data_IF_487057446813
#
_entry.id   IF_487057446813
#
_cell.length_a   1.000
_cell.length_b   1.000
_cell.length_c   1.000
_cell.angle_alpha   90.00
_cell.angle_beta   90.00
_cell.angle_gamma   90.00
#
_symmetry.space_group_name_H-M   'P 1'
#
loop_
_entity.id
_entity.type
_entity.pdbx_description
1 polymer ?
#
# COMPACT_ATOMS: atom_id res chain seq x y z
N UNK A 1 -0.73 -70.55 39.40
CA UNK A 1 -0.57 -69.54 39.04
C UNK A 1 -0.39 -69.79 37.08
N UNK A 2 -1.61 -70.01 36.06
CA UNK A 2 -1.01 -70.01 34.60
C UNK A 2 -0.96 -68.63 34.17
N UNK A 3 0.69 -68.02 33.54
CA UNK A 3 0.40 -66.81 33.08
C UNK A 3 0.09 -67.23 31.63
N UNK A 4 -1.02 -65.92 31.07
CA UNK A 4 -1.22 -66.63 29.86
C UNK A 4 -0.67 -65.27 28.84
N UNK A 5 0.71 -65.96 27.95
CA UNK A 5 1.31 -65.36 27.56
C UNK A 5 0.79 -64.82 26.27
N UNK A 6 0.03 -63.41 26.50
CA UNK A 6 -0.43 -62.44 25.44
C UNK A 6 0.63 -62.13 24.40
N UNK A 7 1.12 -62.89 22.54
CA UNK A 7 1.74 -62.64 21.93
C UNK A 7 1.11 -61.37 21.45
N UNK A 8 2.39 -60.31 21.75
CA UNK A 8 2.41 -58.56 21.10
C UNK A 8 2.89 -59.31 19.30
N UNK A 9 1.84 -59.13 18.96
CA UNK A 9 2.28 -59.13 17.46
C UNK A 9 2.85 -57.96 17.07
N UNK A 10 4.40 -58.13 16.67
CA UNK A 10 5.49 -57.66 16.23
C UNK A 10 4.88 -56.93 14.60
N UNK A 11 5.25 -55.42 14.21
CA UNK A 11 5.15 -55.20 12.55
C UNK A 11 5.90 -55.60 12.17
N UNK A 12 5.98 -55.93 11.02
CA UNK A 12 6.75 -55.93 9.93
C UNK A 12 7.31 -55.01 9.24
N UNK A 13 8.50 -54.61 8.62
CA UNK A 13 9.16 -54.01 8.38
C UNK A 13 8.68 -53.42 6.66
N UNK A 14 7.73 -54.15 6.23
CA UNK A 14 7.54 -54.15 5.15
C UNK A 14 5.50 -53.37 5.46
N UNK A 15 5.00 -53.58 6.14
CA UNK A 15 3.85 -52.92 6.84
C UNK A 15 3.87 -51.75 7.23
N UNK A 16 5.44 -51.46 8.36
CA UNK A 16 5.74 -50.17 8.41
C UNK A 16 6.03 -49.18 7.16
N UNK A 17 7.10 -49.74 5.86
CA UNK A 17 7.10 -49.15 5.04
C UNK A 17 5.92 -48.68 3.88
N UNK A 18 4.77 -49.63 3.87
CA UNK A 18 3.38 -49.23 3.05
C UNK A 18 2.81 -48.01 3.40
N UNK A 19 2.67 -48.11 5.31
CA UNK A 19 2.28 -46.85 5.90
C UNK A 19 2.82 -45.83 5.41
N UNK A 20 4.38 -45.84 5.46
CA UNK A 20 4.99 -44.11 5.50
C UNK A 20 5.10 -43.56 3.71
N UNK A 21 4.72 -44.79 3.15
CA UNK A 21 4.49 -44.51 2.14
C UNK A 21 3.21 -44.23 1.25
N UNK A 22 2.17 -44.52 1.90
CA UNK A 22 0.56 -44.14 1.80
C UNK A 22 0.89 -42.12 2.75
N UNK A 23 1.25 -42.42 3.61
CA UNK A 23 1.13 -41.15 4.26
C UNK A 23 1.82 -39.90 3.38
N UNK A 24 3.08 -40.41 2.90
CA UNK A 24 4.31 -39.77 2.07
C UNK A 24 3.30 -39.36 0.68
N UNK A 25 2.51 -40.58 0.24
CA UNK A 25 1.77 -39.77 -1.24
C UNK A 25 0.61 -38.60 -0.92
N UNK A 26 -0.17 -39.34 0.21
CA UNK A 26 -1.29 -38.53 1.04
C UNK A 26 -0.68 -36.92 1.16
N UNK A 27 0.40 -36.60 2.02
CA UNK A 27 0.83 -35.34 1.94
C UNK A 27 0.89 -34.60 1.47
N UNK A 28 2.49 -35.26 0.36
CA UNK A 28 2.61 -34.84 -1.49
C UNK A 28 1.23 -34.59 -1.95
N UNK A 29 0.30 -34.83 -1.93
CA UNK A 29 -1.05 -34.18 -2.65
C UNK A 29 -1.84 -33.08 -1.66
N UNK A 30 -2.02 -33.75 -0.27
CA UNK A 30 -2.38 -32.42 0.46
C UNK A 30 -1.43 -31.14 0.78
N UNK A 31 -0.55 -31.22 0.62
CA UNK A 31 0.63 -29.77 1.11
C UNK A 31 0.33 -28.55 -0.17
N UNK A 32 0.46 -29.22 -1.47
CA UNK A 32 0.03 -27.98 -2.44
C UNK A 32 -1.56 -27.60 -2.18
N UNK A 33 -2.39 -28.35 -2.13
CA UNK A 33 -3.93 -27.88 -1.86
C UNK A 33 -4.16 -27.44 -0.88
N UNK A 34 -3.33 -26.99 0.30
CA UNK A 34 -3.46 -26.79 1.28
C UNK A 34 -2.94 -25.38 1.64
N UNK A 35 -1.72 -25.20 0.88
CA UNK A 35 -1.31 -23.86 0.54
C UNK A 35 -1.92 -23.20 -0.31
N UNK A 36 -2.56 -23.65 -1.52
CA UNK A 36 -3.46 -23.00 -2.43
C UNK A 36 -4.42 -22.30 -1.69
N UNK A 37 -5.12 -23.21 -1.08
CA UNK A 37 -6.31 -22.95 -0.28
C UNK A 37 -6.24 -21.67 0.78
N UNK A 38 -5.10 -21.74 1.63
CA UNK A 38 -4.35 -20.29 2.59
C UNK A 38 -4.32 -19.00 1.61
N UNK A 39 -3.26 -18.95 0.56
CA UNK A 39 -3.49 -17.82 -0.31
C UNK A 39 -4.79 -17.51 -0.90
N UNK A 40 -5.38 -18.63 -1.09
CA UNK A 40 -7.06 -17.82 -1.61
C UNK A 40 -7.64 -16.90 -0.79
N UNK A 41 -7.98 -17.72 0.75
CA UNK A 41 -8.04 -17.35 1.38
C UNK A 41 -7.33 -15.52 1.74
N UNK A 42 -6.40 -15.66 2.22
CA UNK A 42 -5.57 -14.47 2.52
C UNK A 42 -5.89 -13.38 1.44
N UNK A 43 -6.09 -13.74 -0.12
CA UNK A 43 -6.49 -12.78 -1.35
C UNK A 43 -7.96 -12.22 -0.98
N UNK A 44 -8.71 -13.37 -0.42
CA UNK A 44 -10.13 -12.78 -0.18
C UNK A 44 -9.91 -11.75 0.89
N UNK A 45 -9.50 -12.06 2.19
CA UNK A 45 -8.89 -11.10 3.11
C UNK A 45 -8.71 -9.96 2.73
N UNK A 46 -7.35 -9.53 1.81
CA UNK A 46 -6.67 -8.47 1.01
C UNK A 46 -8.01 -7.88 0.47
N UNK A 47 -8.44 -8.27 -0.47
CA UNK A 47 -9.86 -7.41 -1.23
C UNK A 47 -10.58 -7.31 -0.34
N UNK A 48 -11.11 -8.01 0.85
CA UNK A 48 -11.99 -7.08 1.30
C UNK A 48 -11.47 -5.88 2.33
N UNK A 49 -10.71 -5.68 2.88
CA UNK A 49 -9.89 -5.12 3.53
C UNK A 49 -9.85 -3.58 2.66
N UNK A 50 -9.37 -3.59 1.19
CA UNK A 50 -9.55 -2.64 0.13
C UNK A 50 -10.64 -2.27 -0.01
N UNK A 51 -12.04 -2.96 -0.03
CA UNK A 51 -13.57 -2.73 0.02
C UNK A 51 -13.57 -2.00 1.09
N UNK A 52 -13.28 -1.92 2.56
CA UNK A 52 -13.47 -0.83 3.82
C UNK A 52 -12.96 0.15 3.57
N UNK A 53 -11.88 0.06 3.23
CA UNK A 53 -10.87 1.18 2.57
C UNK A 53 -12.30 2.31 1.37
N UNK A 54 -12.63 1.37 0.74
CA UNK A 54 -13.01 2.10 -0.46
C UNK A 54 -14.99 2.50 0.25
N UNK A 55 -15.07 1.47 0.89
CA UNK A 55 -17.01 2.24 1.76
C UNK A 55 -16.23 3.49 2.23
N UNK A 56 -14.74 3.42 2.92
CA UNK A 56 -14.22 4.90 4.37
C UNK A 56 -14.05 6.05 3.25
N UNK A 57 -13.63 5.27 2.53
CA UNK A 57 -13.65 6.92 1.59
C UNK A 57 -14.79 7.17 0.92
N UNK A 58 -15.95 7.02 0.72
CA UNK A 58 -17.01 6.94 0.08
C UNK A 58 -17.93 7.52 1.27
N UNK A 59 -17.98 7.61 2.21
CA UNK A 59 -18.40 7.60 3.57
C UNK A 59 -17.57 9.11 3.98
N UNK A 60 -16.34 9.45 3.99
CA UNK A 60 -15.58 10.43 3.96
C UNK A 60 -15.92 11.50 3.27
N UNK A 61 -16.15 11.12 1.71
CA UNK A 61 -16.74 12.24 0.62
C UNK A 61 -18.21 12.46 0.93
N UNK A 62 -19.23 11.67 0.96
CA UNK A 62 -20.62 11.99 1.40
C UNK A 62 -20.87 12.72 2.16
N UNK A 63 -19.61 12.79 3.77
CA UNK A 63 -20.06 14.06 4.63
C UNK A 63 -18.73 15.04 4.54
N UNK A 64 -17.85 15.19 3.45
CA UNK A 64 -17.06 16.33 3.29
C UNK A 64 -16.97 17.09 2.06
N UNK A 65 -18.07 16.01 1.45
CA UNK A 65 -17.97 16.75 0.06
C UNK A 65 -16.98 16.89 -1.33
N UNK A 66 -15.83 16.01 -0.41
CA UNK A 66 -14.44 15.83 -1.13
C UNK A 66 -13.98 14.57 -0.97
N UNK A 67 -13.27 13.76 -1.83
CA UNK A 67 -12.48 12.88 -1.39
C UNK A 67 -11.34 13.60 -0.32
N UNK A 68 -10.86 12.85 0.43
CA UNK A 68 -9.80 13.04 1.44
C UNK A 68 -8.46 13.29 0.86
N UNK A 69 -7.44 14.47 0.75
CA UNK A 69 -6.13 14.62 0.47
C UNK A 69 -5.34 13.84 0.79
N UNK A 70 -4.52 13.49 -0.45
CA UNK A 70 -3.26 12.30 0.04
C UNK A 70 -2.66 12.40 1.00
N UNK A 71 -2.05 13.68 1.30
CA UNK A 71 -1.54 14.23 2.75
C UNK A 71 -1.46 15.85 2.28
N UNK A 72 -1.51 16.46 3.68
CA UNK A 72 -2.01 17.84 3.65
C UNK A 72 -0.45 18.68 3.92
N UNK A 73 -0.12 19.33 3.28
CA UNK A 73 1.25 20.28 3.19
C UNK A 73 0.69 21.81 3.06
N UNK A 74 1.94 22.85 3.38
CA UNK A 74 1.88 24.12 3.45
C UNK A 74 1.46 24.61 2.44
N UNK A 75 2.20 24.14 1.11
CA UNK A 75 2.92 24.64 -0.06
C UNK A 75 1.31 24.71 -1.08
N UNK A 76 1.47 25.47 -1.94
CA UNK A 76 0.20 25.35 -3.06
C UNK A 76 0.54 24.23 -3.92
N UNK A 77 -0.21 23.16 -4.11
CA UNK A 77 0.21 22.27 -5.05
C UNK A 77 -0.96 22.66 -6.33
N UNK A 78 -0.37 22.87 -7.68
CA UNK A 78 -1.15 22.87 -8.84
C UNK A 78 -0.63 22.22 -10.07
N UNK A 79 -0.95 22.40 -11.32
CA UNK A 79 -0.26 21.57 -12.46
C UNK A 79 0.26 22.42 -13.28
N UNK A 80 1.48 22.48 -13.37
CA UNK A 80 2.29 23.41 -14.29
C UNK A 80 3.60 23.44 -14.20
N UNK A 81 4.53 23.49 -15.50
CA UNK A 81 5.76 22.39 -15.50
C UNK A 81 6.71 23.57 -14.84
N UNK A 82 7.76 23.18 -14.06
CA UNK A 82 8.53 23.75 -13.28
C UNK A 82 8.27 23.73 -11.71
N UNK A 83 7.48 22.83 -11.36
CA UNK A 83 6.89 22.98 -9.88
C UNK A 83 7.54 22.46 -8.84
N UNK A 84 8.86 22.88 -8.31
CA UNK A 84 9.57 22.39 -7.41
C UNK A 84 9.21 22.34 -5.87
N UNK A 85 7.94 22.18 -5.72
CA UNK A 85 7.24 22.76 -4.62
C UNK A 85 7.49 21.61 -3.40
N UNK A 86 7.77 20.11 -3.90
CA UNK A 86 8.14 19.03 -3.06
C UNK A 86 9.94 18.87 -2.45
N UNK A 87 10.53 19.94 -2.92
CA UNK A 87 11.74 20.55 -2.44
C UNK A 87 11.58 21.79 -2.09
N UNK A 88 10.66 22.50 -1.45
CA UNK A 88 10.50 23.65 -0.76
C UNK A 88 10.68 23.64 0.59
N UNK A 89 10.50 22.50 1.25
CA UNK A 89 11.16 22.51 2.56
C UNK A 89 10.30 22.72 3.78
N UNK A 90 8.49 22.89 3.45
CA UNK A 90 7.73 23.37 4.87
C UNK A 90 7.66 22.32 5.52
N UNK A 91 7.58 22.93 6.97
CA UNK A 91 7.21 22.44 8.38
C UNK A 91 5.57 21.72 8.46
N UNK A 92 5.13 22.12 7.13
CA UNK A 92 3.24 21.62 7.32
C UNK A 92 2.92 19.86 6.67
N UNK A 93 2.89 19.14 7.67
CA UNK A 93 2.86 18.12 7.43
C UNK A 93 1.58 17.34 8.11
N UNK A 94 0.09 17.78 7.89
CA UNK A 94 -1.23 17.36 8.23
C UNK A 94 -1.34 16.19 8.06
N UNK A 95 -2.49 15.65 8.51
CA UNK A 95 -2.78 14.08 8.47
C UNK A 95 -2.85 13.93 7.00
N UNK A 96 -2.50 12.19 6.61
CA UNK A 96 -2.71 11.49 5.47
C UNK A 96 -3.93 10.82 5.83
N UNK A 97 -4.94 10.75 4.18
CA UNK A 97 -5.79 10.42 3.92
C UNK A 97 -6.25 8.60 4.74
N UNK A 98 -5.07 8.44 5.23
CA UNK A 98 -5.13 7.02 5.91
C UNK A 98 -5.52 7.59 7.64
N UNK A 99 -5.45 8.47 8.18
CA UNK A 99 -5.85 9.42 9.13
C UNK A 99 -6.72 9.43 9.45
N UNK A 100 -7.17 10.46 8.32
CA UNK A 100 -8.60 11.03 7.83
C UNK A 100 -9.67 10.46 7.59
N UNK A 101 -9.82 8.83 7.39
CA UNK A 101 -10.95 8.01 6.95
C UNK A 101 -11.25 7.35 8.13
N UNK A 102 -10.09 7.27 9.35
CA UNK A 102 -10.34 6.42 10.75
C UNK A 102 -11.66 6.52 11.57
N UNK A 103 -12.50 7.27 11.33
CA UNK A 103 -14.07 7.95 11.70
C UNK A 103 -14.97 7.04 10.68
N UNK A 104 -14.70 6.46 9.53
CA UNK A 104 -15.25 6.00 9.15
C UNK A 104 -15.31 4.52 8.73
N UNK A 105 -14.02 3.46 9.57
CA UNK A 105 -13.31 2.89 9.66
C UNK A 105 -13.49 2.15 10.98
N UNK A 106 -14.63 2.70 11.67
CA UNK A 106 -14.85 1.98 13.08
C UNK A 106 -13.79 2.55 14.15
N UNK A 107 -12.94 3.29 13.78
CA UNK A 107 -11.31 3.73 14.55
C UNK A 107 -11.50 5.09 14.69
N UNK A 108 -12.66 5.86 15.39
CA UNK A 108 -13.04 7.24 15.98
C UNK A 108 -12.18 7.12 16.84
N UNK A 109 -11.98 6.35 17.99
CA UNK A 109 -11.34 6.25 19.28
C UNK A 109 -9.75 7.20 19.25
N UNK A 110 -9.08 5.94 17.62
CA UNK A 110 -7.88 6.40 17.55
C UNK A 110 -8.05 7.80 16.41
N UNK A 111 -8.85 8.14 16.40
CA UNK A 111 -8.58 9.30 15.47
C UNK A 111 -8.37 10.39 16.56
N UNK A 112 -9.23 10.51 17.14
CA UNK A 112 -9.13 11.69 18.33
C UNK A 112 -8.48 12.05 19.16
N UNK A 113 -7.28 10.65 19.27
CA UNK A 113 -6.05 11.00 20.20
C UNK A 113 -4.96 11.41 19.17
N UNK A 114 -5.53 11.84 18.20
CA UNK A 114 -4.43 12.84 17.07
C UNK A 114 -4.50 14.45 16.90
N UNK A 115 -3.08 14.84 17.20
CA UNK A 115 -3.33 16.22 17.12
C UNK A 115 -2.76 16.63 15.77
N UNK A 116 -3.91 17.35 15.24
CA UNK A 116 -3.90 17.77 13.58
C UNK A 116 -3.23 18.84 13.74
N UNK A 117 -3.04 19.99 14.77
CA UNK A 117 -2.38 21.09 14.55
C UNK A 117 -0.96 20.38 14.35
N UNK A 118 0.11 19.67 14.70
CA UNK A 118 1.47 18.93 14.99
C UNK A 118 1.32 17.70 13.26
N UNK A 119 2.70 17.63 13.34
CA UNK A 119 3.16 17.19 12.39
C UNK A 119 3.28 15.95 12.30
N UNK A 120 2.07 14.82 11.24
CA UNK A 120 1.84 13.41 11.45
C UNK A 120 3.25 12.77 10.90
N UNK A 121 4.39 12.49 11.56
CA UNK A 121 5.52 12.15 11.18
C UNK A 121 5.66 11.99 10.05
N UNK A 122 7.00 12.40 9.11
CA UNK A 122 7.84 11.51 8.04
C UNK A 122 9.10 10.99 8.54
N UNK A 123 9.01 9.92 8.44
CA UNK A 123 10.49 9.06 7.77
C UNK A 123 11.41 9.01 8.99
N UNK A 124 12.07 10.03 9.69
CA UNK A 124 13.13 9.57 10.75
C UNK A 124 12.40 9.57 12.11
N UNK A 125 12.66 8.91 12.64
CA UNK A 125 12.99 8.53 14.77
C UNK A 125 13.65 9.85 14.99
N UNK A 126 14.50 10.03 14.44
CA UNK A 126 15.11 11.46 14.99
C UNK A 126 14.32 12.93 14.45
N UNK A 127 13.33 12.69 13.44
CA UNK A 127 12.55 13.72 13.13
C UNK A 127 11.04 14.16 14.13
N UNK A 128 10.50 12.85 14.55
CA UNK A 128 9.12 13.19 15.36
C UNK A 128 10.26 12.80 16.51
N UNK A 129 9.84 14.58 17.28
CA UNK A 129 10.10 14.58 18.96
C UNK A 129 9.50 13.76 19.67
N UNK A 130 10.42 13.34 20.28
CA UNK A 130 9.70 12.57 21.62
C UNK A 130 8.60 13.33 22.58
N UNK A 131 8.78 14.39 22.31
CA UNK A 131 7.21 14.65 22.84
C UNK A 131 6.36 15.12 22.27
N UNK A 132 6.70 14.81 20.81
CA UNK A 132 4.98 14.47 19.74
C UNK A 132 3.94 13.42 20.47
N UNK A 133 2.73 14.33 20.88
CA UNK A 133 1.84 13.10 20.93
C UNK A 133 1.28 12.33 20.25
N UNK A 134 1.70 12.87 18.64
CA UNK A 134 1.33 11.98 17.63
C UNK A 134 2.39 10.62 17.35
N UNK A 135 3.75 10.96 18.42
CA UNK A 135 4.59 9.73 18.27
C UNK A 135 4.36 8.89 18.68
N UNK A 136 3.76 8.01 19.77
CA UNK A 136 2.65 6.81 20.28
C UNK A 136 2.06 6.14 19.19
N UNK A 137 1.46 6.87 18.58
CA UNK A 137 0.04 6.50 17.54
C UNK A 137 0.71 6.29 16.17
N UNK A 138 1.46 6.67 16.34
CA UNK A 138 2.65 6.64 14.58
C UNK A 138 2.97 4.95 15.07
N UNK A 139 3.61 4.83 16.12
CA UNK A 139 4.07 3.21 16.15
C UNK A 139 2.73 2.22 16.21
N UNK A 140 1.60 2.44 16.69
CA UNK A 140 0.47 1.92 16.67
C UNK A 140 0.28 1.75 15.26
N UNK A 141 0.06 -0.25 15.33
CA UNK A 141 -0.31 -0.86 14.14
C UNK A 141 -1.47 -0.71 13.72
N UNK A 142 -2.05 -1.09 12.53
CA UNK A 142 -3.78 -0.57 12.05
C UNK A 142 -3.70 -1.82 11.10
N UNK A 143 -4.21 -3.00 11.56
CA UNK A 143 -4.33 -4.09 11.03
C UNK A 143 -5.07 -3.86 9.94
N UNK A 144 -6.52 -2.77 9.84
CA UNK A 144 -7.34 -2.87 8.91
C UNK A 144 -6.24 -2.47 7.37
N UNK A 145 -5.05 -1.93 7.30
CA UNK A 145 -4.22 -1.49 6.29
C UNK A 145 -3.06 -2.76 6.24
N UNK A 146 -3.60 -3.89 6.85
CA UNK A 146 -2.39 -4.97 6.67
C UNK A 146 -2.71 -6.13 5.77
N UNK A 147 -2.24 -6.61 4.52
CA UNK A 147 -3.06 -7.23 3.40
C UNK A 147 -2.17 -8.65 4.11
N UNK A 148 -3.19 -9.72 4.89
CA UNK A 148 -2.31 -11.03 5.32
C UNK A 148 -1.11 -11.92 4.22
N UNK A 149 -1.57 -11.34 2.84
CA UNK A 149 -0.18 -12.17 2.04
C UNK A 149 1.18 -11.52 2.06
N UNK A 150 1.22 -10.10 2.97
CA UNK A 150 2.40 -9.65 2.72
C UNK A 150 3.00 -9.89 4.16
N UNK A 151 4.33 -10.86 3.88
CA UNK A 151 5.04 -11.36 4.89
C UNK A 151 5.29 -10.45 6.03
N UNK A 152 5.13 -9.01 5.50
CA UNK A 152 5.28 -7.96 6.45
C UNK A 152 3.88 -7.50 7.78
N UNK A 153 3.11 -7.87 7.12
CA UNK A 153 2.02 -8.29 8.05
C UNK A 153 1.40 -9.25 9.47
N UNK A 154 1.41 -8.93 10.32
CA UNK A 154 1.24 -9.45 11.65
C UNK A 154 2.93 -9.70 12.44
N UNK A 155 3.16 -9.18 13.49
CA UNK A 155 4.20 -9.14 14.13
C UNK A 155 4.30 -7.76 14.41
N UNK A 156 5.44 -7.18 15.76
CA UNK A 156 5.30 -5.83 15.89
C UNK A 156 6.00 -4.82 15.11
N UNK A 157 5.43 -5.22 13.54
CA UNK A 157 5.88 -3.99 12.71
C UNK A 157 4.37 -3.36 11.78
N UNK A 158 5.12 -1.51 11.86
CA UNK A 158 3.88 -0.99 11.44
C UNK A 158 4.30 -1.01 9.58
N UNK A 159 2.74 -1.46 9.18
CA UNK A 159 3.66 -1.24 7.73
C UNK A 159 1.49 -0.79 7.00
N UNK A 160 2.02 -0.43 6.23
CA UNK A 160 0.80 0.15 5.31
C UNK A 160 1.03 -0.96 4.09
N UNK A 161 -0.32 -1.85 3.70
CA UNK A 161 0.50 -2.99 2.31
C UNK A 161 -0.84 -1.82 1.23
N UNK A 162 -1.92 -0.34 1.31
CA UNK A 162 -2.51 0.33 0.37
C UNK A 162 -2.01 1.39 0.38
N UNK A 163 -1.96 2.04 -1.10
CA UNK A 163 -1.37 3.47 -0.82
C UNK A 163 -2.36 3.90 -2.22
N UNK A 164 -2.49 5.49 -2.05
CA UNK A 164 -3.45 6.06 -2.46
C UNK A 164 -3.14 6.17 -3.97
N UNK A 165 -3.73 6.65 -4.24
CA UNK A 165 -3.59 6.35 -6.38
C UNK A 165 -3.26 7.89 -6.27
N UNK A 166 -1.38 8.71 -6.45
CA UNK A 166 -1.54 10.17 -6.18
C UNK A 166 -1.86 10.73 -7.84
N UNK A 167 -1.87 10.05 -8.81
CA UNK A 167 -1.87 10.81 -10.39
C UNK A 167 -1.22 9.01 -10.84
N UNK A 168 -1.04 9.40 -12.25
CA UNK A 168 -0.28 8.45 -13.04
C UNK A 168 0.22 9.54 -14.49
N UNK A 169 0.97 8.73 -15.62
CA UNK A 169 1.68 8.66 -16.95
C UNK A 169 2.89 8.83 -16.92
N UNK A 170 3.74 9.17 -18.07
CA UNK A 170 5.49 8.93 -17.98
C UNK A 170 5.65 10.33 -17.44
N UNK A 171 6.95 10.18 -17.70
CA UNK A 171 8.00 11.66 -16.96
C UNK A 171 7.35 12.88 -17.28
N UNK A 172 6.56 13.06 -18.41
CA UNK A 172 6.16 14.70 -18.90
C UNK A 172 4.73 15.14 -17.82
N UNK A 173 4.50 14.05 -17.18
CA UNK A 173 2.85 14.18 -16.55
C UNK A 173 3.73 14.34 -15.02
N UNK A 174 4.39 14.01 -14.25
CA UNK A 174 5.25 14.41 -13.39
C UNK A 174 5.43 15.49 -12.79
N UNK A 175 4.40 15.55 -11.39
CA UNK A 175 4.43 17.40 -11.60
C UNK A 175 5.64 17.80 -10.44
N UNK A 176 6.24 17.16 -9.61
CA UNK A 176 7.52 17.58 -9.42
C UNK A 176 8.47 16.09 -8.60
N UNK A 177 9.48 16.24 -8.97
CA UNK A 177 10.38 15.28 -8.76
C UNK A 177 11.37 15.27 -7.60
N UNK A 178 11.07 14.36 -6.37
CA UNK A 178 12.04 14.67 -4.96
C UNK A 178 13.19 13.31 -5.04
N UNK A 179 14.28 13.95 -4.95
CA UNK A 179 15.58 13.44 -5.12
C UNK A 179 15.64 12.63 -5.95
N UNK A 180 16.12 11.41 -5.47
CA UNK A 180 16.53 9.80 -5.92
C UNK A 180 15.52 9.31 -6.45
N UNK A 181 14.55 9.77 -7.44
CA UNK A 181 13.51 9.06 -8.26
C UNK A 181 12.02 9.10 -7.50
N UNK A 182 12.23 9.87 -6.57
CA UNK A 182 10.63 9.59 -6.02
C UNK A 182 9.74 10.71 -7.11
N UNK A 183 8.17 10.38 -7.11
CA UNK A 183 7.10 11.16 -7.96
C UNK A 183 5.97 11.56 -7.44
N UNK A 184 6.11 12.56 -7.95
CA UNK A 184 4.56 13.45 -7.33
C UNK A 184 3.65 13.68 -8.11
N UNK A 185 2.49 13.13 -8.06
CA UNK A 185 1.52 13.16 -9.44
C UNK A 185 0.40 14.41 -8.71
N UNK A 186 -0.34 15.23 -9.40
CA UNK A 186 -1.81 16.04 -8.66
C UNK A 186 -2.24 15.65 -10.05
N UNK A 187 -2.91 14.59 -10.90
CA UNK A 187 -3.70 14.21 -11.74
C UNK A 187 -4.77 12.83 -11.34
N UNK A 188 -4.16 12.65 -10.23
CA UNK A 188 -4.99 11.34 -9.73
C UNK A 188 -5.95 11.58 -8.91
N UNK A 189 -6.61 10.75 -7.83
CA UNK A 189 -7.65 11.46 -7.25
C UNK A 189 -6.69 11.72 -5.91
N UNK A 190 -6.16 11.19 -5.00
CA UNK A 190 -5.55 11.14 -3.94
C UNK A 190 -4.19 11.98 -3.81
N UNK A 191 -4.29 12.86 -4.06
CA UNK A 191 -2.66 13.88 -4.50
C UNK A 191 -2.44 14.72 -2.80
N UNK A 192 -1.04 15.54 -2.95
CA UNK A 192 -1.12 16.16 -2.25
C UNK A 192 -2.28 17.74 -2.21
N UNK A 193 -3.00 17.96 -0.51
CA UNK A 193 -3.69 19.48 -0.90
C UNK A 193 -4.81 19.09 -2.01
N UNK A 194 -4.93 17.71 -2.32
CA UNK A 194 -6.82 17.75 -3.05
C UNK A 194 -7.70 17.54 -2.62
N UNK A 195 -8.85 17.93 -3.18
CA UNK A 195 -10.20 17.94 -2.83
C UNK A 195 -10.69 17.74 -4.14
N UNK A 196 -10.47 16.59 -4.64
CA UNK A 196 -11.00 16.03 -5.50
C UNK A 196 -12.48 15.49 -5.69
N UNK A 197 -13.41 15.25 -6.56
CA UNK A 197 -14.61 15.29 -6.23
C UNK A 197 -15.11 14.07 -7.11
N UNK A 198 -16.05 13.37 -7.20
CA UNK A 198 -16.93 12.20 -7.77
C UNK A 198 -16.87 13.14 -9.70
N UNK A 199 -17.48 14.02 -9.73
CA UNK A 199 -17.52 14.99 -10.96
C UNK A 199 -16.35 15.47 -11.49
N UNK A 200 -15.09 15.03 -10.83
CA UNK A 200 -13.76 15.73 -11.62
C UNK A 200 -12.74 14.13 -11.84
N UNK A 201 -13.76 12.96 -11.59
CA UNK A 201 -13.31 11.78 -12.12
C UNK A 201 -14.60 11.37 -13.63
N UNK A 202 -13.47 12.58 -14.68
CA UNK A 202 -14.14 12.58 -16.10
C UNK A 202 -13.99 11.43 -16.88
N UNK A 203 -13.47 10.43 -16.34
CA UNK A 203 -13.32 9.04 -17.69
C UNK A 203 -13.72 7.89 -17.14
N UNK A 204 -14.52 8.33 -16.02
CA UNK A 204 -15.64 7.09 -15.79
C UNK A 204 -15.09 6.79 -13.90
N UNK A 205 -15.86 6.36 -12.73
CA UNK A 205 -15.28 6.23 -11.34
C UNK A 205 -15.05 4.38 -11.64
N UNK A 206 -15.95 3.98 -12.90
CA UNK A 206 -15.02 2.48 -12.72
C UNK A 206 -14.08 2.29 -13.56
N UNK A 207 -13.05 3.23 -14.02
CA UNK A 207 -11.83 3.42 -14.69
C UNK A 207 -10.92 3.99 -13.96
N UNK A 208 -10.96 4.76 -13.07
CA UNK A 208 -9.98 5.56 -12.12
C UNK A 208 -9.51 4.58 -11.01
N UNK A 209 -8.41 4.20 -10.70
CA UNK A 209 -7.73 3.67 -9.73
C UNK A 209 -7.79 5.21 -8.49
N UNK A 210 -8.25 4.42 -7.34
CA UNK A 210 -8.21 5.60 -6.52
C UNK A 210 -7.07 5.25 -5.20
N UNK A 211 -6.90 3.45 -4.83
CA UNK A 211 -6.26 3.15 -3.94
C UNK A 211 -5.41 1.77 -4.61
N UNK A 212 -5.01 1.29 -4.64
CA UNK A 212 -3.69 -0.05 -4.98
C UNK A 212 -3.11 -0.60 -4.04
N UNK A 213 -2.63 -1.90 -3.68
CA UNK A 213 -2.28 -2.57 -3.13
C UNK A 213 -0.43 -2.43 -3.34
N UNK A 214 0.26 -2.51 -2.26
CA UNK A 214 1.63 -1.73 -2.43
C UNK A 214 2.38 -2.99 -1.73
N UNK A 215 3.29 -3.33 -1.54
CA UNK A 215 4.50 -4.41 -0.98
C UNK A 215 6.14 -3.20 -1.12
N UNK A 216 5.74 -2.26 -1.14
CA UNK A 216 7.25 -1.42 -1.30
C UNK A 216 7.20 -0.16 -0.25
N UNK A 217 6.43 -0.56 0.78
CA UNK A 217 5.91 -0.04 1.91
C UNK A 217 7.40 -0.28 2.93
N UNK A 218 7.85 1.26 3.34
CA UNK A 218 9.18 1.36 4.00
C UNK A 218 8.96 0.80 5.67
N UNK A 219 9.76 -0.34 5.78
CA UNK A 219 9.26 -0.82 7.61
C UNK A 219 10.48 -1.19 8.28
N UNK A 220 9.92 -0.76 9.62
CA UNK A 220 11.48 -1.13 10.59
C UNK A 220 12.41 -2.31 9.97
N UNK A 221 11.33 -2.99 10.14
CA UNK A 221 12.14 -4.69 9.91
C UNK A 221 12.53 -4.73 8.25
N UNK A 222 12.27 -4.19 7.63
CA UNK A 222 12.61 -4.11 5.93
C UNK A 222 13.78 -3.27 5.63
N UNK A 223 14.16 -2.58 6.67
CA UNK A 223 15.40 -1.36 6.51
C UNK A 223 16.33 -1.40 7.29
N UNK A 224 17.93 -1.10 6.77
CA UNK A 224 18.69 -0.56 7.95
C UNK A 224 19.29 0.02 8.39
N UNK A 225 18.26 1.11 8.33
CA UNK A 225 17.90 2.62 8.05
C UNK A 225 17.26 3.10 9.41
N UNK A 226 17.48 4.50 10.18
CA UNK A 226 16.54 5.44 10.86
C UNK A 226 15.64 5.41 10.56
N UNK A 227 15.14 4.68 8.77
CA UNK A 227 14.11 5.34 7.69
C UNK A 227 12.92 4.34 7.47
N UNK A 228 12.08 4.29 8.36
CA UNK A 228 11.00 3.80 7.92
C UNK A 228 9.71 4.49 8.61
N UNK A 229 8.27 3.80 7.52
CA UNK A 229 7.06 4.66 7.09
C UNK A 229 6.14 3.74 8.33
N UNK A 230 5.11 4.80 8.66
CA UNK A 230 3.75 4.00 9.00
C UNK A 230 2.57 4.65 8.40
N UNK A 231 1.66 3.77 8.39
CA UNK A 231 0.33 4.20 7.82
C UNK A 231 -0.17 5.53 8.44
N UNK A 232 0.37 5.92 9.32
CA UNK A 232 0.15 7.67 9.87
C UNK A 232 1.14 8.34 9.66
N UNK A 233 1.95 8.33 8.48
CA UNK A 233 2.88 8.90 8.07
C UNK A 233 2.45 9.85 7.00
N UNK A 234 2.73 11.28 6.78
CA UNK A 234 1.95 12.20 6.07
C UNK A 234 3.48 12.59 5.21
N UNK A 235 2.92 13.23 3.91
CA UNK A 235 3.48 13.73 2.52
C UNK A 235 5.08 14.51 3.57
N UNK A 236 6.17 14.27 3.64
CA UNK A 236 7.48 14.96 3.31
C UNK A 236 7.71 15.87 2.52
N UNK A 237 7.65 17.08 2.09
CA UNK A 237 8.49 18.05 1.63
C UNK A 237 10.31 18.10 2.02
N UNK A 238 10.97 18.19 0.59
CA UNK A 238 12.41 17.89 1.13
C UNK A 238 13.15 19.59 1.58
N UNK A 239 13.84 19.18 2.73
CA UNK A 239 14.19 20.59 3.46
C UNK A 239 15.74 20.47 3.38
N UNK A 240 16.64 21.50 3.12
CA UNK A 240 18.21 21.41 3.48
C UNK A 240 18.69 20.10 2.78
N UNK A 241 18.69 19.66 1.96
CA UNK A 241 18.92 18.10 1.40
C UNK A 241 18.82 17.17 1.55
N UNK A 242 17.28 17.04 2.45
CA UNK A 242 16.86 16.03 2.33
C UNK A 242 15.59 15.42 1.30
N UNK A 243 15.56 14.32 1.20
CA UNK A 243 14.91 13.73 0.11
C UNK A 243 12.92 14.11 0.39
N UNK A 244 12.28 14.94 -0.86
CA UNK A 244 10.74 14.51 -0.45
C UNK A 244 10.30 12.97 -0.84
N UNK A 245 9.37 12.79 -0.36
CA UNK A 245 8.30 11.35 0.13
C UNK A 245 6.77 11.84 0.20
N UNK A 246 5.92 11.16 -1.15
CA UNK A 246 5.08 10.86 -0.73
C UNK A 246 4.03 9.93 0.48
N UNK A 247 4.94 9.16 0.84
CA UNK A 247 4.82 8.31 2.03
C UNK A 247 3.61 7.48 1.65
N UNK A 248 2.40 7.88 1.60
CA UNK A 248 1.53 6.27 1.26
C UNK A 248 0.57 6.65 0.22
N UNK A 249 1.60 7.61 -0.59
CA UNK A 249 0.54 7.55 -2.05
C UNK A 249 1.80 7.01 -3.19
N UNK A 250 1.64 6.21 -4.26
CA UNK A 250 1.93 5.96 -5.05
C UNK A 250 1.40 6.26 -6.67
N UNK A 251 2.63 6.78 -7.72
CA UNK A 251 1.84 6.77 -8.79
C UNK A 251 1.85 5.66 -9.90
N UNK A 252 0.93 5.86 -10.80
CA UNK A 252 0.79 4.47 -11.88
C UNK A 252 1.79 4.58 -12.93
N UNK A 253 3.19 4.75 -12.34
CA UNK A 253 4.53 4.87 -13.34
C UNK A 253 5.41 3.86 -13.99
N UNK A 254 5.62 3.35 -13.08
CA UNK A 254 6.02 1.77 -13.48
C UNK A 254 4.94 0.60 -13.26
N UNK A 255 5.43 -0.79 -14.18
CA UNK A 255 4.76 -1.78 -14.32
C UNK A 255 4.40 -2.51 -13.02
N UNK A 256 3.16 -2.85 -12.69
CA UNK A 256 3.12 -3.61 -11.32
C UNK A 256 4.09 -4.58 -10.52
N UNK A 257 4.31 -4.54 -9.60
CA UNK A 257 5.69 -5.76 -9.40
C UNK A 257 7.27 -5.34 -10.04
N UNK A 258 7.22 -4.55 -10.76
CA UNK A 258 8.53 -3.66 -11.28
C UNK A 258 9.32 -3.63 -9.86
N UNK A 259 10.78 -3.64 -10.36
CA UNK A 259 11.73 -3.49 -9.70
C UNK A 259 12.39 -1.77 -10.04
N UNK A 260 12.61 -0.99 -9.15
CA UNK A 260 13.36 0.19 -9.06
C UNK A 260 15.01 0.15 -9.23
N UNK A 261 15.85 -0.53 -9.76
CA UNK A 261 17.31 -0.78 -9.60
C UNK A 261 17.80 0.65 -8.74
N UNK A 262 17.81 0.89 -7.57
CA UNK A 262 18.33 2.42 -7.24
C UNK A 262 19.01 1.90 -5.86
N UNK A 263 20.56 1.67 -6.20
CA UNK A 263 21.44 1.41 -4.91
C UNK A 263 20.58 0.71 -3.68
N UNK A 264 21.65 0.76 -2.40
CA UNK A 264 21.50 -0.42 -1.74
C UNK A 264 19.80 -0.77 -1.06
N UNK A 265 19.67 -1.95 -1.85
CA UNK A 265 18.31 -2.57 -1.43
C UNK A 265 18.51 -3.44 0.12
N UNK A 266 17.94 -2.76 1.24
CA UNK A 266 17.93 -3.29 2.80
C UNK A 266 17.06 -5.06 2.25
N UNK A 267 17.63 -5.37 2.91
CA UNK A 267 17.75 -7.44 3.29
C UNK A 267 16.01 -7.45 3.60
N UNK A 268 15.16 -7.98 2.00
CA UNK A 268 14.22 -8.44 1.79
C UNK A 268 13.24 -8.10 0.11
N UNK A 269 14.59 -7.24 -0.02
CA UNK A 269 13.77 -7.07 -1.65
C UNK A 269 13.09 -6.55 -2.46
N UNK A 270 12.10 -5.89 -1.38
CA UNK A 270 11.32 -5.08 -2.04
C UNK A 270 11.49 -3.62 -1.22
N UNK A 271 12.03 -3.20 -0.54
CA UNK A 271 11.81 -1.80 0.35
C UNK A 271 12.59 -0.85 -0.53
N UNK A 272 12.57 -0.42 -1.65
CA UNK A 272 13.66 0.73 -1.90
C UNK A 272 13.31 2.14 -1.67
N UNK A 273 14.00 2.77 -0.24
CA UNK A 273 13.49 4.54 -0.32
C UNK A 273 13.82 4.69 -1.55
N UNK A 274 14.11 4.50 -2.50
CA UNK A 274 14.13 5.28 -3.61
C UNK A 274 12.54 4.79 -4.53
N UNK A 275 12.08 5.45 -4.93
CA UNK A 275 11.01 4.89 -6.25
C UNK A 275 9.95 3.96 -5.99
N UNK A 276 9.66 4.45 -4.76
CA UNK A 276 8.16 3.73 -3.91
C UNK A 276 6.97 3.81 -4.32
N UNK A 277 7.20 5.44 -4.48
CA UNK A 277 6.11 6.25 -4.96
C UNK A 277 5.71 5.87 -6.54
N UNK A 278 6.53 5.10 -7.22
CA UNK A 278 6.05 5.24 -8.63
C UNK A 278 5.30 3.87 -8.80
N UNK A 279 5.20 2.68 -7.38
CA UNK A 279 5.08 1.18 -7.90
C UNK A 279 3.72 0.65 -6.86
N UNK A 280 3.07 -0.06 -7.63
CA UNK A 280 2.13 -0.50 -7.07
C UNK A 280 2.50 -2.23 -7.45
N UNK A 281 1.87 -3.11 -6.16
CA UNK A 281 2.57 -4.71 -6.07
C UNK A 281 1.65 -5.09 -4.92
N UNK A 282 1.86 -6.26 -5.08
CA UNK A 282 1.55 -7.57 -4.20
C UNK A 282 2.62 -8.87 -3.99
N UNK A 283 1.75 -9.34 -2.86
CA UNK A 283 2.59 -11.18 -2.96
C UNK A 283 1.80 -11.74 -3.38
N UNK A 284 0.36 -11.16 -4.43
CA UNK A 284 -0.30 -12.36 -4.60
C UNK A 284 0.32 -12.71 -6.19
N UNK A 285 -0.24 -14.30 -6.48
CA UNK A 285 0.62 -14.23 -8.20
C UNK A 285 0.55 -13.21 -9.20
N UNK A 286 0.88 -13.02 -10.11
CA UNK A 286 0.46 -12.14 -11.61
C UNK A 286 -0.28 -10.73 -10.90
N UNK A 287 -0.26 -10.14 -10.19
CA UNK A 287 -0.63 -9.06 -10.01
C UNK A 287 -0.81 -8.11 -8.76
N UNK A 288 -1.62 -7.30 -8.64
CA UNK A 288 -2.05 -6.53 -7.17
C UNK A 288 -3.97 -6.47 -7.46
N UNK A 289 -4.31 -6.09 -6.20
CA UNK A 289 -5.43 -5.83 -5.91
C UNK A 289 -5.76 -3.64 -6.30
N UNK A 290 -6.68 -3.52 -7.29
CA UNK A 290 -6.67 -1.94 -7.62
C UNK A 290 -8.16 -1.76 -6.74
N UNK A 291 -7.94 -0.76 -5.85
CA UNK A 291 -9.68 0.05 -5.66
C UNK A 291 -9.53 0.56 -7.07
N UNK A 292 -11.12 1.02 -7.36
CA UNK A 292 -11.70 1.76 -8.18
C UNK A 292 -12.55 3.03 -7.75
N UNK A 293 -12.51 4.37 -8.34
CA UNK A 293 -13.30 5.34 -7.71
C UNK A 293 -14.77 5.16 -7.37
N UNK A 294 -15.31 4.05 -8.20
CA UNK A 294 -16.72 3.45 -7.36
C UNK A 294 -17.01 2.70 -6.12
N UNK A 295 -15.37 2.15 -6.10
CA UNK A 295 -15.17 1.37 -4.90
C UNK A 295 -15.19 0.14 -5.41
N UNK A 296 -15.46 -0.62 -6.46
CA UNK A 296 -15.23 -1.89 -6.76
C UNK A 296 -13.74 -2.14 -6.59
N UNK A 297 -13.65 -3.41 -6.71
CA UNK A 297 -12.21 -3.67 -6.50
C UNK A 297 -11.71 -4.78 -7.52
N UNK A 298 -10.71 -4.83 -8.06
CA UNK A 298 -10.09 -4.83 -9.36
C UNK A 298 -8.83 -5.58 -9.30
N UNK A 299 -8.54 -7.22 -9.86
CA UNK A 299 -7.02 -8.03 -9.94
C UNK A 299 -6.56 -6.86 -11.23
N UNK A 300 -5.89 -6.57 -11.19
CA UNK A 300 -4.89 -5.89 -12.18
C UNK A 300 -3.49 -6.65 -12.11
N UNK A 301 -3.70 -6.79 -13.68
CA UNK A 301 -2.15 -8.13 -14.02
C UNK A 301 -1.09 -7.12 -14.27
N UNK A 302 0.27 -7.56 -13.72
CA UNK A 302 1.44 -7.28 -13.73
C UNK A 302 1.81 -7.05 -15.26
N UNK A 303 1.22 -7.88 -16.18
CA UNK A 303 1.50 -7.90 -17.64
C UNK A 303 0.07 -7.15 -18.12
N UNK A 304 -0.24 -6.02 -17.92
CA UNK A 304 -1.00 -4.99 -18.04
C UNK A 304 -0.06 -3.90 -19.12
N UNK A 305 -0.62 -3.35 -20.34
CA UNK A 305 -0.40 -2.52 -20.80
C UNK A 305 0.26 -1.43 -20.03
N UNK A 306 1.45 -0.97 -19.98
CA UNK A 306 1.98 -0.17 -19.02
C UNK A 306 1.24 1.64 -19.94
N UNK A 307 0.90 1.90 -20.85
CA UNK A 307 -0.27 3.18 -21.43
C UNK A 307 -1.83 3.26 -20.76
N UNK A 308 -1.81 2.05 -20.73
CA UNK A 308 -3.77 1.93 -20.19
C UNK A 308 -3.33 1.93 -18.69
N UNK A 309 -2.22 1.49 -18.33
CA UNK A 309 -2.14 1.45 -16.50
C UNK A 309 -1.65 2.44 -16.27
N UNK A 310 -1.33 3.22 -16.83
CA UNK A 310 -0.65 4.72 -16.60
C UNK A 310 -1.94 5.00 -16.73
N UNK A 311 -2.64 5.39 -17.78
CA UNK A 311 -4.40 6.12 -17.98
C UNK A 311 -4.97 6.09 -16.86
N UNK A 312 -5.36 4.36 -16.09
CA UNK A 312 -5.90 4.40 -15.01
C UNK A 312 -5.74 5.10 -14.24
N UNK A 313 -4.61 5.59 -13.89
CA UNK A 313 -4.24 6.40 -12.41
C UNK A 313 -4.64 7.99 -12.59
N UNK A 314 -4.93 8.15 -13.69
CA UNK A 314 -5.42 9.78 -14.05
C UNK A 314 -6.83 9.61 -14.08
N UNK A 315 -7.12 10.89 -13.45
CA UNK A 315 -8.40 11.19 -13.25
C UNK A 315 -9.77 11.93 -14.34
N UNK A 316 -8.79 12.65 -14.97
CA UNK A 316 -9.35 13.06 -16.13
C UNK A 316 -8.64 13.82 -17.12
N UNK A 317 -7.91 12.70 -17.89
CA UNK A 317 -7.23 12.41 -19.02
C UNK A 317 -7.99 12.59 -20.50
N UNK A 318 -8.91 13.14 -20.18
CA UNK A 318 -10.21 13.01 -21.13
C UNK A 318 -10.10 12.34 -22.49
N UNK A 319 -8.98 10.90 -22.66
CA UNK A 319 -9.14 10.34 -23.26
C UNK A 319 -10.43 9.17 -23.08
N UNK A 320 -10.46 8.28 -24.89
CA UNK A 320 -11.74 7.50 -24.60
C UNK A 320 -11.53 6.14 -23.81
N UNK A 321 -12.58 5.83 -22.96
CA UNK A 321 -12.03 4.75 -21.93
C UNK A 321 -11.62 3.55 -23.02
N UNK A 322 -10.38 2.98 -22.85
CA UNK A 322 -9.64 1.87 -22.94
C UNK A 322 -8.51 2.29 -23.56
N UNK A 323 -8.21 3.80 -23.47
CA UNK A 323 -6.57 4.25 -23.31
C UNK A 323 -5.91 4.45 -24.92
N UNK A 324 -6.93 4.11 -26.05
CA UNK A 324 -5.79 4.31 -27.40
C UNK A 324 -6.58 5.38 -27.62
N UNK A 325 -5.53 6.60 -28.26
CA UNK A 325 -5.82 7.24 -29.11
C UNK A 325 -6.36 6.95 -30.66
N UNK A 326 -7.35 7.12 -31.32
CA UNK A 326 -7.96 6.96 -32.41
C UNK A 326 -6.89 7.54 -33.46
#
# INVERSE_FOLDING_TARGET
MQRTNTRTKGFTLVELLVVIAIIGILVGLLLPAVQQAREAARRIQCTNQTKQIGLALHNYHDTHRSFPPGGIVAEKVTKGVGDTWCNAGSSTQGAPWTVLILPFMEEGARYDQYDFDLPLSASYTSQVPSSSPNRPLWYEQNANYQCPSDPSSGGDVNNLSYFGVQGGGDSTTVNCWGGNSNVFFVNGILYANSSSKFRDVTDGTTNTFLVGETKYHLTEAGTVSTFYLSWASSIRLGTGGTMPHPVTLAGTYEPINSRIPTGSVPKGNTDSRTGYSRLFGSFHPGGCNMLMADASVNFVSETMDLNIYRQLGIRNDSLPIGGLPQ
#
